data_IF_032629849088
#
_entry.id   IF_032629849088
#
_cell.length_a   1.000
_cell.length_b   1.000
_cell.length_c   1.000
_cell.angle_alpha   90.00
_cell.angle_beta   90.00
_cell.angle_gamma   90.00
#
_symmetry.space_group_name_H-M   'P 1'
#
loop_
_entity.id
_entity.type
_entity.pdbx_description
1 polymer ?
#
# COMPACT_ATOMS: atom_id res chain seq x y z
N UNK A 1 33.95 -16.86 -29.34
CA UNK A 1 32.28 -17.15 -29.22
C UNK A 1 31.28 -16.29 -29.63
N UNK A 2 30.78 -16.10 -30.10
CA UNK A 2 29.70 -15.27 -30.77
C UNK A 2 28.54 -15.06 -29.31
N UNK A 3 27.65 -14.10 -29.44
CA UNK A 3 26.79 -13.74 -28.20
C UNK A 3 25.20 -13.88 -29.22
N UNK A 4 24.71 -15.12 -28.63
CA UNK A 4 23.78 -15.62 -28.85
C UNK A 4 22.21 -14.79 -28.64
N UNK A 5 22.41 -13.27 -28.13
CA UNK A 5 21.54 -12.51 -28.88
C UNK A 5 21.80 -11.23 -29.72
N UNK A 6 23.42 -11.07 -30.14
CA UNK A 6 23.21 -9.90 -30.79
C UNK A 6 24.29 -10.42 -32.37
N UNK A 7 24.63 -11.35 -32.22
CA UNK A 7 25.86 -12.24 -32.64
C UNK A 7 27.26 -11.27 -32.71
N UNK A 8 27.79 -10.38 -31.82
CA UNK A 8 28.58 -9.44 -31.26
C UNK A 8 29.60 -10.87 -31.02
N UNK A 9 31.07 -10.89 -31.52
CA UNK A 9 31.84 -11.36 -30.84
C UNK A 9 32.60 -11.40 -29.54
N UNK A 10 32.69 -12.43 -28.38
CA UNK A 10 32.54 -12.39 -27.80
C UNK A 10 34.06 -13.20 -27.24
N UNK A 11 34.98 -12.59 -26.18
CA UNK A 11 36.18 -13.31 -25.95
C UNK A 11 35.29 -14.23 -24.91
N UNK A 12 36.83 -15.61 -24.84
CA UNK A 12 35.93 -16.74 -23.99
C UNK A 12 35.72 -16.50 -22.31
N UNK A 13 36.42 -15.54 -21.74
CA UNK A 13 36.42 -14.84 -20.72
C UNK A 13 34.71 -14.38 -20.23
N UNK A 14 34.85 -13.60 -21.09
CA UNK A 14 33.70 -12.54 -21.27
C UNK A 14 32.40 -12.95 -20.51
N UNK A 15 31.90 -13.14 -19.09
CA UNK A 15 30.53 -13.10 -18.46
C UNK A 15 29.57 -12.70 -18.85
N UNK A 16 29.55 -11.26 -19.42
CA UNK A 16 28.81 -10.57 -20.41
C UNK A 16 29.00 -9.84 -21.61
N UNK A 17 27.93 -9.74 -22.15
CA UNK A 17 27.91 -9.08 -23.55
C UNK A 17 28.16 -7.51 -23.54
N UNK A 18 29.28 -7.07 -23.94
CA UNK A 18 29.68 -6.04 -23.95
C UNK A 18 28.93 -4.77 -24.56
N UNK A 19 28.19 -5.48 -26.04
CA UNK A 19 27.09 -4.41 -26.66
C UNK A 19 25.62 -4.75 -26.09
N UNK A 20 25.31 -5.71 -25.65
CA UNK A 20 24.11 -6.05 -25.66
C UNK A 20 23.41 -6.34 -24.12
N UNK A 21 24.46 -6.63 -23.30
CA UNK A 21 24.74 -6.91 -21.49
C UNK A 21 24.23 -8.38 -21.43
N UNK A 22 23.61 -8.73 -22.27
CA UNK A 22 23.09 -10.32 -22.13
C UNK A 22 24.24 -11.03 -21.29
N UNK A 23 23.81 -12.28 -20.35
CA UNK A 23 24.70 -12.79 -19.33
C UNK A 23 25.03 -13.98 -20.30
N UNK A 24 26.61 -14.53 -20.67
CA UNK A 24 26.84 -15.55 -21.44
C UNK A 24 26.39 -16.92 -20.86
N UNK A 25 25.73 -17.35 -21.03
CA UNK A 25 25.26 -18.68 -20.71
C UNK A 25 25.96 -20.13 -21.17
N UNK A 26 26.94 -20.61 -20.49
CA UNK A 26 27.89 -21.51 -21.04
C UNK A 26 26.79 -22.92 -20.66
N UNK A 27 26.41 -23.40 -19.60
CA UNK A 27 25.89 -24.67 -19.48
C UNK A 27 24.71 -24.66 -20.23
N UNK A 28 24.07 -25.84 -20.24
CA UNK A 28 22.66 -26.54 -21.33
C UNK A 28 21.70 -26.26 -19.13
N UNK A 29 20.52 -26.02 -20.43
CA UNK A 29 19.57 -25.66 -19.45
C UNK A 29 19.09 -27.31 -18.47
N UNK A 30 19.39 -27.51 -17.12
CA UNK A 30 19.08 -28.26 -15.90
C UNK A 30 18.55 -27.34 -14.98
N UNK A 31 17.53 -28.09 -14.38
CA UNK A 31 16.59 -27.87 -12.96
C UNK A 31 18.05 -27.50 -12.15
N UNK A 32 18.91 -27.59 -11.87
CA UNK A 32 20.41 -27.01 -11.02
C UNK A 32 20.47 -25.84 -11.34
N UNK A 33 20.77 -25.73 -13.09
CA UNK A 33 21.45 -23.99 -13.03
C UNK A 33 20.28 -22.99 -13.42
N UNK A 34 19.10 -23.81 -13.43
CA UNK A 34 17.56 -22.92 -13.62
C UNK A 34 17.75 -22.14 -12.11
N UNK A 35 17.67 -23.53 -11.17
CA UNK A 35 17.49 -22.75 -9.08
C UNK A 35 19.03 -21.75 -9.24
N UNK A 36 20.01 -22.22 -9.54
CA UNK A 36 20.93 -21.38 -9.27
C UNK A 36 20.89 -20.21 -10.23
N UNK A 37 20.79 -20.12 -11.32
CA UNK A 37 20.24 -18.93 -11.84
C UNK A 37 18.89 -18.04 -11.25
N UNK A 38 18.28 -18.54 -10.64
CA UNK A 38 16.57 -18.29 -9.63
C UNK A 38 17.58 -17.83 -8.36
N UNK A 39 18.28 -18.71 -8.30
CA UNK A 39 19.33 -17.99 -7.02
C UNK A 39 20.04 -16.75 -7.22
N UNK A 40 20.61 -16.65 -7.69
CA UNK A 40 21.97 -15.82 -8.42
C UNK A 40 20.85 -14.29 -8.34
N UNK A 41 19.73 -14.17 -9.21
CA UNK A 41 18.81 -13.07 -9.64
C UNK A 41 17.95 -13.05 -8.67
N UNK A 42 17.32 -14.14 -7.43
CA UNK A 42 16.04 -13.51 -6.38
C UNK A 42 16.46 -14.23 -5.48
N UNK A 43 17.25 -14.97 -4.90
CA UNK A 43 18.15 -16.19 -3.84
C UNK A 43 19.53 -15.80 -3.55
N UNK A 44 19.86 -14.84 -4.47
CA UNK A 44 21.77 -14.63 -3.78
C UNK A 44 21.50 -13.73 -3.02
N UNK A 45 22.38 -14.81 -1.80
CA UNK A 45 22.12 -14.43 -0.61
C UNK A 45 22.85 -12.86 -0.14
N UNK A 46 23.47 -12.12 -1.46
CA UNK A 46 23.43 -10.91 -1.32
C UNK A 46 22.09 -10.42 -0.67
N UNK A 47 22.15 -10.11 0.91
CA UNK A 47 20.88 -9.70 1.49
C UNK A 47 20.32 -8.27 1.23
N UNK A 48 20.22 -7.93 0.05
CA UNK A 48 19.80 -7.12 -0.85
C UNK A 48 18.20 -6.45 -0.19
N UNK A 49 17.13 -7.30 -0.08
CA UNK A 49 15.66 -7.44 0.07
C UNK A 49 16.22 -6.90 1.99
N UNK A 50 16.84 -7.41 2.77
CA UNK A 50 16.87 -6.96 3.85
C UNK A 50 17.55 -5.35 3.78
N UNK A 51 18.91 -6.05 2.94
CA UNK A 51 19.72 -4.20 3.07
C UNK A 51 18.49 -3.43 2.76
N UNK A 52 17.85 -3.25 1.77
CA UNK A 52 16.94 -2.92 1.28
C UNK A 52 15.88 -2.07 2.02
N UNK A 53 15.35 -3.24 2.95
CA UNK A 53 14.42 -2.85 3.99
C UNK A 53 14.67 -2.70 5.35
N UNK A 54 16.28 -2.81 5.99
CA UNK A 54 16.97 -2.34 6.87
C UNK A 54 17.31 -0.98 6.34
N UNK A 55 17.89 -0.32 5.63
CA UNK A 55 18.55 0.76 5.12
C UNK A 55 17.05 2.05 4.85
N UNK A 56 16.14 1.60 4.41
CA UNK A 56 14.79 2.34 4.37
C UNK A 56 14.54 2.70 6.05
N UNK A 57 14.48 2.27 6.55
CA UNK A 57 14.38 2.87 7.98
C UNK A 57 15.75 3.49 9.00
N UNK A 58 16.97 2.94 8.53
CA UNK A 58 18.05 3.91 9.09
C UNK A 58 18.48 4.81 8.13
N UNK A 59 18.29 4.72 6.92
CA UNK A 59 19.27 5.87 5.88
C UNK A 59 18.49 5.58 4.52
N UNK A 60 17.30 5.61 4.51
CA UNK A 60 16.10 6.33 3.41
C UNK A 60 17.01 7.18 2.09
N UNK A 61 17.47 8.49 3.13
CA UNK A 61 18.17 9.47 1.81
C UNK A 61 19.06 7.98 0.91
N UNK A 62 20.15 7.02 1.03
CA UNK A 62 21.06 6.54 0.68
C UNK A 62 20.38 5.29 -0.38
N UNK A 63 18.53 4.83 -0.01
CA UNK A 63 18.29 4.15 -1.04
C UNK A 63 17.60 4.80 -2.17
N UNK A 64 16.33 5.72 -1.93
CA UNK A 64 15.75 6.56 -2.00
C UNK A 64 16.66 7.25 -3.52
N UNK A 65 17.80 7.81 -2.75
CA UNK A 65 18.63 9.08 -3.43
C UNK A 65 19.44 8.10 -4.02
N UNK A 66 20.43 6.77 -4.32
CA UNK A 66 21.04 6.23 -5.32
C UNK A 66 20.43 5.75 -6.49
N UNK A 67 19.17 5.48 -6.23
CA UNK A 67 17.99 4.98 -7.65
C UNK A 67 17.62 5.84 -8.17
N UNK A 68 17.56 7.18 -7.33
CA UNK A 68 17.12 8.20 -8.72
C UNK A 68 18.33 8.88 -8.93
N UNK A 69 19.76 8.77 -8.50
CA UNK A 69 20.79 9.59 -8.86
C UNK A 69 21.48 8.24 -9.69
N UNK A 70 21.07 7.15 -10.01
CA UNK A 70 20.77 6.21 -11.39
C UNK A 70 21.74 5.09 -10.98
N UNK A 71 21.53 4.57 -9.96
CA UNK A 71 22.75 3.24 -9.53
C UNK A 71 21.56 2.76 -8.97
N UNK A 72 21.23 1.06 -9.83
CA UNK A 72 19.85 0.58 -10.03
C UNK A 72 20.48 -1.05 -9.36
N UNK A 73 21.81 -1.09 -8.88
CA UNK A 73 21.97 -2.57 -8.76
C UNK A 73 22.83 -2.75 -6.82
N UNK A 74 22.80 -1.47 -6.35
CA UNK A 74 23.05 -1.38 -4.84
C UNK A 74 22.03 -2.22 -4.17
N UNK A 75 20.51 -1.72 -4.34
CA UNK A 75 19.62 -1.85 -3.60
C UNK A 75 18.43 -2.36 -4.13
N UNK A 76 17.19 -3.04 -3.92
CA UNK A 76 16.43 -3.82 -4.91
C UNK A 76 15.20 -2.50 -5.61
N UNK A 77 15.41 -2.77 -6.88
CA UNK A 77 14.89 -2.15 -7.74
C UNK A 77 13.61 -1.13 -7.26
N UNK A 78 12.63 0.13 -7.09
CA UNK A 78 11.73 0.22 -6.70
C UNK A 78 10.64 0.12 -7.24
N UNK A 79 10.50 -0.86 -8.24
CA UNK A 79 8.76 -1.35 -8.92
C UNK A 79 9.12 -2.82 -8.33
N UNK A 80 10.31 -3.62 -8.14
CA UNK A 80 10.52 -5.13 -7.46
C UNK A 80 9.83 -5.00 -6.26
N UNK A 81 10.36 -3.81 -5.40
CA UNK A 81 10.04 -3.53 -4.09
C UNK A 81 8.57 -3.35 -3.52
N UNK A 82 8.04 -2.37 -4.93
CA UNK A 82 6.91 -2.18 -4.76
C UNK A 82 6.44 -3.73 -4.70
N UNK A 83 6.45 -4.27 -6.15
CA UNK A 83 5.68 -5.69 -6.31
C UNK A 83 5.77 -6.75 -4.95
N UNK A 84 6.71 -6.59 -4.45
CA UNK A 84 6.55 -7.49 -3.25
C UNK A 84 5.76 -7.01 -1.99
N UNK A 85 5.80 -5.87 -1.99
CA UNK A 85 5.34 -5.34 -0.51
C UNK A 85 3.54 -5.80 -1.14
N UNK A 86 3.02 -5.16 -2.44
CA UNK A 86 1.67 -5.40 -2.87
C UNK A 86 1.22 -7.55 -2.98
N UNK A 87 2.43 -7.92 -3.17
CA UNK A 87 2.90 -9.24 -3.29
C UNK A 87 2.08 -10.21 -1.76
N UNK A 88 2.60 -9.46 -0.78
CA UNK A 88 2.65 -9.89 0.39
C UNK A 88 1.47 -9.42 0.94
N UNK A 89 1.11 -8.22 0.58
CA UNK A 89 0.03 -7.48 1.52
C UNK A 89 -1.54 -8.46 0.68
N UNK A 90 -1.42 -8.71 -0.45
CA UNK A 90 -2.19 -9.37 -0.86
C UNK A 90 -2.22 -11.28 -0.48
N UNK A 91 -1.27 -11.58 -0.24
CA UNK A 91 -1.36 -12.90 0.76
C UNK A 91 -1.65 -13.07 1.78
N UNK A 92 -1.58 -11.73 2.69
CA UNK A 92 -2.34 -11.40 3.87
C UNK A 92 -3.36 -11.14 3.57
N UNK A 93 -4.22 -10.26 3.17
CA UNK A 93 -5.64 -10.31 2.49
C UNK A 93 -6.46 -11.97 2.14
N UNK A 94 -5.87 -12.31 1.84
CA UNK A 94 -6.34 -13.36 0.98
C UNK A 94 -6.10 -14.62 2.01
N UNK A 95 -5.25 -15.18 2.69
CA UNK A 95 -5.49 -15.81 4.45
C UNK A 95 -6.74 -15.04 4.96
N UNK A 96 -6.15 -13.90 5.12
CA UNK A 96 -7.78 -13.56 6.07
C UNK A 96 -8.74 -13.81 5.50
N UNK A 97 -9.04 -13.44 4.23
CA UNK A 97 -10.53 -13.84 3.81
C UNK A 97 -10.72 -15.58 3.73
N UNK A 98 -9.75 -16.04 3.63
CA UNK A 98 -10.02 -17.79 3.93
C UNK A 98 -10.11 -18.20 4.63
N UNK A 99 -9.35 -18.24 5.56
CA UNK A 99 -9.16 -18.76 7.03
C UNK A 99 -10.08 -17.91 7.78
N UNK A 100 -9.99 -17.10 8.18
CA UNK A 100 -10.71 -16.26 8.86
C UNK A 100 -11.32 -15.00 8.65
N UNK A 101 -12.85 -15.27 8.21
CA UNK A 101 -13.65 -14.69 7.35
C UNK A 101 -14.62 -13.31 8.76
N UNK A 102 -14.38 -14.19 9.97
CA UNK A 102 -15.28 -13.01 10.92
C UNK A 102 -14.22 -12.19 11.55
N UNK A 103 -12.83 -11.86 11.07
CA UNK A 103 -11.97 -11.35 11.43
C UNK A 103 -12.17 -9.27 10.91
N UNK A 104 -12.98 -9.16 10.14
CA UNK A 104 -13.84 -7.92 9.60
C UNK A 104 -14.87 -7.63 10.29
N UNK A 105 -16.02 -8.83 10.60
CA UNK A 105 -17.14 -8.03 11.29
C UNK A 105 -16.39 -7.61 12.60
N UNK A 106 -15.44 -8.67 13.27
CA UNK A 106 -14.91 -8.27 14.66
C UNK A 106 -14.26 -6.80 14.45
N UNK A 107 -13.43 -6.42 13.13
CA UNK A 107 -13.10 -4.73 13.63
C UNK A 107 -14.40 -3.64 14.18
N UNK A 108 -15.44 -4.24 13.38
CA UNK A 108 -16.61 -3.29 13.48
C UNK A 108 -18.11 -3.02 14.24
N UNK A 109 -18.17 -4.49 14.58
CA UNK A 109 -18.78 -5.38 15.00
C UNK A 109 -18.89 -4.05 16.67
N UNK A 110 -17.90 -4.12 17.26
CA UNK A 110 -17.51 -3.30 18.45
C UNK A 110 -17.93 -1.61 17.83
N UNK A 111 -18.35 -1.03 17.40
CA UNK A 111 -18.57 0.27 16.57
C UNK A 111 -19.79 0.61 16.31
N UNK A 112 -20.98 -0.38 15.83
CA UNK A 112 -22.43 -0.17 15.20
C UNK A 112 -23.46 -1.37 15.71
N UNK A 113 -24.64 -1.49 16.18
CA UNK A 113 -25.40 -2.01 16.61
C UNK A 113 -26.31 -2.55 15.82
N UNK A 114 -26.34 -1.37 14.62
CA UNK A 114 -27.45 -1.80 13.71
C UNK A 114 -27.00 -2.73 12.64
N UNK A 115 -27.61 -3.79 12.23
CA UNK A 115 -27.18 -5.06 11.58
C UNK A 115 -27.05 -4.73 10.28
N UNK A 116 -28.14 -3.69 9.64
CA UNK A 116 -27.95 -3.35 8.03
C UNK A 116 -26.41 -2.16 7.85
N UNK A 117 -25.76 -1.59 8.81
CA UNK A 117 -24.94 -0.94 8.82
C UNK A 117 -23.21 -1.71 8.95
N UNK A 118 -23.57 -2.70 9.80
CA UNK A 118 -22.31 -3.25 9.86
C UNK A 118 -22.39 -4.55 8.39
N UNK A 119 -23.61 -4.73 8.22
CA UNK A 119 -23.71 -5.82 6.65
C UNK A 119 -23.06 -4.77 5.56
N UNK A 120 -23.19 -3.07 5.32
CA UNK A 120 -23.26 -2.44 4.33
C UNK A 120 -21.25 -2.59 4.50
N UNK A 121 -20.65 -2.12 5.97
CA UNK A 121 -19.42 -2.17 6.17
C UNK A 121 -18.93 -2.98 5.48
N UNK A 122 -19.13 -4.54 6.38
CA UNK A 122 -18.49 -5.80 5.45
C UNK A 122 -18.27 -5.87 3.88
N UNK A 123 -19.67 -5.55 3.56
CA UNK A 123 -19.53 -6.08 1.92
C UNK A 123 -18.27 -4.78 1.38
N UNK A 124 -18.39 -3.19 1.58
CA UNK A 124 -17.50 -2.03 1.31
C UNK A 124 -16.02 -3.00 2.14
N UNK A 125 -15.71 -3.31 3.06
CA UNK A 125 -14.40 -3.73 2.89
C UNK A 125 -14.02 -5.03 2.31
N UNK A 126 -15.15 -6.14 2.02
CA UNK A 126 -14.96 -7.42 1.37
C UNK A 126 -14.20 -6.35 -0.43
N UNK A 127 -14.76 -5.33 -0.95
CA UNK A 127 -14.54 -5.13 -2.18
C UNK A 127 -12.96 -4.08 -2.51
N UNK A 128 -12.98 -3.82 -0.76
CA UNK A 128 -11.71 -2.86 -0.82
C UNK A 128 -10.67 -3.98 -0.86
N UNK A 129 -10.61 -5.12 -0.02
CA UNK A 129 -9.86 -6.12 -0.87
C UNK A 129 -9.51 -6.87 -1.84
N UNK A 130 -10.96 -7.06 -2.07
CA UNK A 130 -11.00 -7.79 -3.44
C UNK A 130 -10.30 -6.54 -4.66
N UNK A 131 -10.35 -5.60 -4.57
CA UNK A 131 -9.49 -4.48 -5.46
C UNK A 131 -8.43 -3.97 -4.85
N UNK A 132 -7.32 -4.67 -3.46
CA UNK A 132 -6.53 -3.75 -2.84
C UNK A 132 -5.68 -3.57 -3.74
N UNK A 133 -5.13 -4.67 -4.58
CA UNK A 133 -3.82 -4.33 -5.56
C UNK A 133 -3.89 -3.19 -6.51
N UNK A 134 -4.91 -2.82 -6.61
CA UNK A 134 -5.36 -1.63 -7.74
C UNK A 134 -5.40 -0.60 -6.77
N UNK A 135 -6.31 -0.22 -5.93
CA UNK A 135 -6.49 0.55 -4.66
C UNK A 135 -4.54 0.98 -4.74
N UNK A 136 -3.83 0.16 -4.32
CA UNK A 136 -2.33 0.53 -3.62
C UNK A 136 -1.74 0.67 -5.05
N UNK A 137 -1.41 0.45 -6.28
CA UNK A 137 -1.18 1.14 -7.58
C UNK A 137 -1.62 2.83 -7.52
N UNK A 138 -3.02 2.87 -7.29
CA UNK A 138 -4.05 3.85 -7.46
C UNK A 138 -3.08 4.92 -6.62
N UNK A 139 -3.24 4.33 -5.34
CA UNK A 139 -2.70 5.80 -4.54
C UNK A 139 -1.18 5.88 -4.48
N UNK A 140 -0.30 5.66 -5.17
CA UNK A 140 0.86 5.81 -5.34
C UNK A 140 0.69 7.31 -6.24
N UNK A 141 0.26 7.49 -7.48
CA UNK A 141 0.38 8.34 -8.54
C UNK A 141 -0.22 9.70 -7.13
N UNK A 142 -1.49 9.11 -6.59
CA UNK A 142 -2.21 10.49 -5.52
C UNK A 142 -1.32 11.28 -4.58
N UNK A 143 -0.64 9.69 -4.01
CA UNK A 143 0.37 10.53 -3.05
C UNK A 143 1.46 11.25 -3.10
N UNK A 144 1.83 10.98 -4.29
CA UNK A 144 3.29 11.23 -5.05
C UNK A 144 2.82 12.93 -5.45
N UNK A 145 1.00 13.19 -5.95
CA UNK A 145 0.76 14.40 -6.27
C UNK A 145 0.28 15.24 -4.97
N UNK A 146 0.24 14.83 -3.91
CA UNK A 146 0.01 15.40 -3.07
C UNK A 146 1.42 15.99 -2.22
N UNK A 147 2.36 15.25 -2.23
CA UNK A 147 3.70 15.23 -1.96
C UNK A 147 4.29 16.42 -2.49
N UNK A 148 4.12 16.23 -3.81
CA UNK A 148 4.79 17.27 -5.16
C UNK A 148 3.70 18.73 -4.71
N UNK A 149 2.40 18.79 -4.25
CA UNK A 149 1.90 20.09 -3.43
C UNK A 149 2.40 20.48 -2.34
N UNK A 150 2.71 19.94 -1.57
CA UNK A 150 3.31 20.39 -0.31
C UNK A 150 4.74 20.81 -0.46
N UNK A 151 5.64 19.91 -1.39
CA UNK A 151 6.78 20.87 -1.57
C UNK A 151 6.67 21.48 -3.09
N UNK A 152 5.51 22.35 -3.27
CA UNK A 152 5.77 23.20 -4.94
C UNK A 152 6.69 24.10 -4.61
N UNK A 153 7.39 25.03 -3.38
CA UNK A 153 8.27 25.83 -3.88
C UNK A 153 9.37 25.05 -3.47
N UNK A 154 9.67 23.92 -2.76
CA UNK A 154 10.88 23.53 -3.18
C UNK A 154 11.37 22.46 -4.08
N UNK A 155 11.85 22.92 -5.32
CA UNK A 155 11.96 21.97 -6.66
C UNK A 155 13.18 20.73 -7.07
N UNK A 156 13.30 20.74 -5.42
CA UNK A 156 14.34 19.64 -5.58
C UNK A 156 14.30 18.33 -6.61
N UNK A 157 12.79 17.59 -6.17
CA UNK A 157 12.96 16.72 -6.57
C UNK A 157 11.41 17.02 -7.81
N UNK A 158 11.45 16.39 -9.14
CA UNK A 158 10.17 16.35 -9.93
C UNK A 158 9.05 15.46 -9.69
N UNK A 159 7.84 15.45 -10.41
CA UNK A 159 6.79 14.61 -10.27
C UNK A 159 6.96 13.14 -10.11
N UNK A 160 7.58 12.89 -10.87
CA UNK A 160 8.46 11.08 -11.05
C UNK A 160 9.06 10.89 -10.08
N UNK A 161 9.98 11.57 -9.83
CA UNK A 161 10.96 11.09 -8.38
C UNK A 161 9.95 11.30 -7.29
N UNK A 162 9.26 12.39 -6.75
CA UNK A 162 7.85 11.95 -5.44
C UNK A 162 6.88 10.21 -5.98
N UNK A 163 7.42 10.15 -7.16
CA UNK A 163 6.39 8.80 -7.51
C UNK A 163 7.25 7.59 -6.91
N UNK A 164 8.81 7.96 -7.29
CA UNK A 164 9.63 6.80 -6.65
C UNK A 164 9.66 6.89 -5.48
N UNK A 165 10.17 7.92 -4.89
CA UNK A 165 10.04 8.28 -2.87
C UNK A 165 8.82 7.47 -2.51
N UNK A 166 7.60 7.74 -3.22
CA UNK A 166 6.00 7.31 -2.34
C UNK A 166 6.22 5.89 -2.60
N UNK A 167 6.55 5.55 -4.09
CA UNK A 167 6.66 3.79 -3.63
C UNK A 167 7.33 3.10 -3.15
N UNK A 168 8.82 3.66 -2.82
CA UNK A 168 9.68 2.97 -1.70
C UNK A 168 8.88 3.39 -0.12
N UNK A 169 8.50 4.56 0.33
CA UNK A 169 7.84 4.88 1.05
C UNK A 169 6.61 3.53 1.43
N UNK A 170 5.57 3.92 0.53
CA UNK A 170 4.32 2.63 0.85
C UNK A 170 5.14 1.23 1.05
N UNK A 171 6.06 1.00 -0.10
CA UNK A 171 6.12 -0.55 -0.17
C UNK A 171 6.62 -0.84 0.94
N UNK A 172 7.88 0.22 1.76
CA UNK A 172 8.50 -0.05 2.97
C UNK A 172 7.31 -0.07 4.15
N UNK A 173 6.24 0.71 4.60
CA UNK A 173 5.20 1.18 5.44
C UNK A 173 4.10 -0.16 4.87
N UNK A 174 3.88 -0.49 3.75
CA UNK A 174 2.88 -1.48 3.74
C UNK A 174 3.28 -2.72 4.00
N UNK A 175 4.82 -3.45 3.93
CA UNK A 175 5.31 -4.46 4.58
C UNK A 175 5.63 -4.57 5.86
N UNK A 176 5.86 -3.58 6.30
CA UNK A 176 5.65 -3.28 7.91
C UNK A 176 4.46 -3.65 8.80
N UNK A 177 3.64 -2.93 8.35
CA UNK A 177 2.33 -3.23 8.93
C UNK A 177 1.63 -4.23 8.28
N UNK A 178 1.87 -4.99 7.34
CA UNK A 178 1.60 -6.15 7.21
C UNK A 178 1.83 -6.98 8.21
N UNK A 179 3.39 -6.92 8.40
CA UNK A 179 4.11 -8.33 9.41
C UNK A 179 3.65 -8.13 10.84
N UNK A 180 3.13 -6.83 11.36
CA UNK A 180 2.99 -6.70 12.33
C UNK A 180 1.01 -7.46 12.28
N UNK A 181 0.26 -7.04 11.48
CA UNK A 181 -1.22 -7.13 11.56
C UNK A 181 -0.84 -8.56 11.07
N UNK A 182 0.22 -9.71 10.62
CA UNK A 182 0.66 -11.45 10.55
C UNK A 182 0.05 -11.41 12.45
N UNK A 183 0.82 -10.67 13.31
CA UNK A 183 1.74 -11.45 14.79
C UNK A 183 0.19 -10.37 15.54
N UNK A 184 -0.42 -9.65 14.93
CA UNK A 184 -1.38 -9.08 15.78
C UNK A 184 -2.33 -9.66 15.88
N UNK A 185 -2.85 -10.75 15.03
CA UNK A 185 -4.27 -11.91 14.94
C UNK A 185 -4.28 -12.35 16.05
N UNK A 186 -2.92 -12.80 16.46
CA UNK A 186 -3.63 -14.07 17.62
C UNK A 186 -3.92 -13.34 19.27
N UNK A 187 -3.85 -12.14 19.17
CA UNK A 187 -4.25 -11.63 20.70
C UNK A 187 -4.96 -9.95 19.83
N UNK A 188 -6.45 -10.34 20.85
CA UNK A 188 -7.41 -9.08 20.24
C UNK A 188 -6.76 -7.33 21.05
N UNK A 189 -5.91 -7.74 21.66
CA UNK A 189 -5.73 -6.19 22.08
C UNK A 189 -4.69 -5.85 20.57
N UNK A 190 -3.67 -6.43 20.50
CA UNK A 190 -2.76 -6.15 19.52
C UNK A 190 -3.20 -5.89 18.10
N UNK A 191 -4.62 -6.78 17.65
CA UNK A 191 -5.32 -6.19 16.75
C UNK A 191 -6.27 -5.10 16.96
N UNK A 192 -6.53 -5.02 18.10
CA UNK A 192 -7.05 -3.12 17.88
C UNK A 192 -5.97 -2.45 17.95
N UNK A 193 -4.77 -2.16 18.60
CA UNK A 193 -3.56 -1.41 18.59
C UNK A 193 -3.05 -1.52 17.12
N UNK A 194 -2.88 -2.35 16.62
CA UNK A 194 -2.23 -1.96 15.08
C UNK A 194 -3.89 -1.53 13.90
N UNK A 195 -5.08 -1.84 14.54
CA UNK A 195 -6.11 -1.05 13.42
C UNK A 195 -6.17 0.71 13.85
N UNK A 196 -5.58 1.06 14.95
CA UNK A 196 -5.76 2.39 15.53
C UNK A 196 -4.44 3.05 14.80
N UNK A 197 -3.41 2.35 15.34
CA UNK A 197 -2.11 3.25 15.06
C UNK A 197 -1.37 3.06 13.87
N UNK A 198 -2.21 1.56 12.86
CA UNK A 198 -1.73 1.89 11.67
C UNK A 198 -1.43 3.07 10.75
N UNK A 199 -2.46 3.82 10.88
CA UNK A 199 -2.78 4.99 10.16
C UNK A 199 -1.74 5.92 10.72
N UNK A 200 -1.24 6.38 11.51
CA UNK A 200 -0.90 6.90 12.02
C UNK A 200 1.10 6.76 11.66
N UNK A 201 1.10 5.51 12.53
CA UNK A 201 2.40 4.68 12.19
C UNK A 201 2.80 5.12 10.52
N UNK A 202 1.96 5.06 9.68
CA UNK A 202 2.41 5.33 8.05
C UNK A 202 2.40 6.78 7.53
N UNK A 203 1.90 7.59 8.13
CA UNK A 203 1.78 9.03 8.06
C UNK A 203 3.55 9.59 8.98
N UNK A 204 3.55 9.34 10.28
CA UNK A 204 5.21 9.39 10.44
C UNK A 204 6.18 8.89 9.82
N UNK A 205 5.86 7.77 8.90
CA UNK A 205 6.74 6.86 8.00
C UNK A 205 7.59 7.94 7.05
N UNK A 206 6.16 8.00 6.40
CA UNK A 206 6.21 9.40 5.38
C UNK A 206 6.78 10.44 5.62
N UNK A 207 6.56 11.15 6.57
CA UNK A 207 7.24 12.24 7.10
C UNK A 207 8.38 12.17 7.17
N UNK A 208 9.08 11.05 7.87
CA UNK A 208 10.50 10.43 8.16
C UNK A 208 11.07 10.22 6.84
N UNK A 209 10.63 9.72 6.43
CA UNK A 209 11.07 9.94 5.03
C UNK A 209 11.37 11.29 4.21
N UNK A 210 10.51 11.94 4.24
CA UNK A 210 10.70 12.95 3.44
C UNK A 210 11.29 14.00 3.84
N UNK A 211 11.73 14.27 5.40
CA UNK A 211 12.15 14.62 6.38
C UNK A 211 13.66 14.67 5.76
N UNK A 212 14.52 13.43 5.83
CA UNK A 212 15.55 12.64 5.70
C UNK A 212 16.02 13.00 3.74
N UNK A 213 14.78 13.44 3.00
CA UNK A 213 15.70 13.20 1.72
C UNK A 213 15.46 14.95 1.25
N UNK A 214 14.07 15.77 2.23
CA UNK A 214 15.15 16.63 1.87
C UNK A 214 15.89 17.93 2.86
N UNK A 215 16.31 17.41 4.00
CA UNK A 215 17.52 17.52 4.77
C UNK A 215 16.18 18.81 5.87
N UNK A 216 15.03 18.46 6.27
CA UNK A 216 14.49 18.92 6.77
C UNK A 216 14.46 19.30 8.35
N UNK A 217 14.22 20.10 8.78
CA UNK A 217 14.44 20.37 10.03
C UNK A 217 13.10 20.30 10.92
N UNK A 218 13.14 19.68 12.40
CA UNK A 218 11.63 19.09 12.55
C UNK A 218 10.50 20.41 12.67
N UNK A 219 10.51 21.42 13.00
CA UNK A 219 9.53 22.46 12.37
C UNK A 219 9.23 22.17 11.17
N UNK A 220 10.05 22.18 10.62
CA UNK A 220 9.76 22.60 8.67
C UNK A 220 8.86 21.20 8.53
N UNK A 221 8.87 19.69 9.11
CA UNK A 221 8.48 18.84 8.68
C UNK A 221 7.15 18.97 9.42
N UNK A 222 7.55 19.33 10.76
CA UNK A 222 5.97 19.28 11.10
C UNK A 222 4.93 20.29 10.64
N UNK A 223 5.30 21.22 10.22
CA UNK A 223 4.19 22.26 9.36
C UNK A 223 3.86 22.13 7.60
N UNK A 224 5.02 21.00 7.32
CA UNK A 224 4.51 20.08 5.80
C UNK A 224 4.04 19.16 5.90
N UNK A 225 4.00 18.39 6.94
CA UNK A 225 3.01 17.03 7.36
C UNK A 225 1.55 17.73 7.78
N UNK A 226 1.53 18.61 8.32
CA UNK A 226 0.24 19.29 8.62
C UNK A 226 -0.12 19.92 7.39
N UNK A 227 0.27 20.51 6.04
CA UNK A 227 -0.08 20.78 5.19
C UNK A 227 -0.73 19.69 3.82
N UNK A 228 0.30 18.45 4.49
CA UNK A 228 -0.28 17.22 3.71
C UNK A 228 -1.08 16.90 4.50
N UNK A 229 -1.80 16.42 5.39
CA UNK A 229 -3.54 16.33 6.17
C UNK A 229 -4.52 16.94 5.71
N UNK A 230 -3.79 18.33 5.45
CA UNK A 230 -5.15 19.44 5.15
C UNK A 230 -5.46 19.26 3.51
N UNK A 231 -3.94 18.75 2.36
CA UNK A 231 -4.40 18.67 1.10
C UNK A 231 -5.29 17.15 1.11
N UNK A 232 -4.83 15.95 2.25
CA UNK A 232 -5.08 14.88 2.42
C UNK A 232 -7.11 14.88 2.54
N UNK A 233 -7.46 15.47 3.28
CA UNK A 233 -8.34 15.67 3.84
C UNK A 233 -9.38 16.23 2.89
N UNK A 234 -9.06 17.42 1.96
CA UNK A 234 -9.64 18.11 1.04
C UNK A 234 -9.91 16.94 -0.20
N UNK A 235 -8.90 16.06 -0.39
CA UNK A 235 -8.72 15.18 -1.56
C UNK A 235 -9.95 14.31 -1.20
N UNK A 236 -10.14 13.85 -0.02
CA UNK A 236 -11.43 12.64 0.54
C UNK A 236 -12.56 13.79 0.73
N UNK A 237 -12.81 14.82 1.12
CA UNK A 237 -14.00 15.34 1.02
C UNK A 237 -14.24 15.25 -1.10
N UNK A 238 -13.40 15.41 -1.78
CA UNK A 238 -13.87 15.63 -2.94
C UNK A 238 -14.14 14.48 -3.21
N UNK A 239 -13.54 13.16 -3.15
CA UNK A 239 -13.89 11.67 -3.53
C UNK A 239 -15.22 11.35 -2.45
N UNK A 240 -15.53 11.79 -1.58
CA UNK A 240 -17.09 11.64 -1.12
C UNK A 240 -17.93 12.55 -1.85
N UNK A 241 -18.00 13.19 -1.91
CA UNK A 241 -18.67 14.33 -2.84
C UNK A 241 -19.02 13.58 -4.29
N UNK A 242 -17.93 13.62 -5.14
CA UNK A 242 -17.98 12.41 -6.49
C UNK A 242 -18.74 11.04 -6.06
N UNK A 243 -18.50 10.49 -5.25
CA UNK A 243 -19.31 9.31 -4.81
C UNK A 243 -20.70 9.26 -4.38
N UNK A 244 -20.81 10.43 -3.92
CA UNK A 244 -22.39 10.63 -3.87
C UNK A 244 -23.01 11.00 -4.69
N UNK A 245 -22.31 11.83 -5.48
CA UNK A 245 -22.97 11.93 -6.71
C UNK A 245 -23.16 10.48 -7.80
N UNK A 246 -22.32 10.13 -7.81
CA UNK A 246 -22.29 8.99 -8.29
C UNK A 246 -23.54 7.74 -7.58
N UNK A 247 -23.78 7.94 -6.64
CA UNK A 247 -24.79 6.87 -5.63
C UNK A 247 -26.00 7.40 -6.37
N UNK A 248 -26.22 8.77 -6.44
CA UNK A 248 -27.61 9.66 -6.41
C UNK A 248 -27.65 9.88 -7.95
N UNK A 249 -26.85 9.45 -8.85
CA UNK A 249 -26.97 9.80 -10.24
C UNK A 249 -27.81 8.34 -11.26
N UNK A 250 -26.96 7.19 -10.41
CA UNK A 250 -26.48 5.89 -10.94
C UNK A 250 -27.18 4.55 -10.21
N UNK A 251 -27.03 5.11 -8.44
CA UNK A 251 -27.70 3.63 -8.46
C UNK A 251 -29.45 4.02 -7.37
N UNK A 252 -30.30 3.29 -6.72
CA UNK A 252 -31.06 3.44 -6.00
C UNK A 252 -31.11 3.13 -4.41
N UNK A 253 -29.68 3.62 -4.30
CA UNK A 253 -29.23 3.75 -2.89
C UNK A 253 -29.83 4.13 -2.09
N UNK A 254 -30.31 5.49 -2.47
CA UNK A 254 -30.85 6.54 -1.85
C UNK A 254 -32.33 6.14 -1.47
N UNK A 255 -32.98 5.46 -2.05
CA UNK A 255 -34.18 5.14 -2.31
C UNK A 255 -34.26 3.96 -1.67
N UNK A 256 -33.40 3.00 -1.21
CA UNK A 256 -33.32 1.89 -0.23
C UNK A 256 -32.95 2.55 1.01
N UNK A 257 -32.45 3.48 0.98
CA UNK A 257 -31.80 3.96 2.57
C UNK A 257 -33.22 4.78 3.28
N UNK A 258 -33.82 5.26 2.72
CA UNK A 258 -35.31 6.05 2.66
C UNK A 258 -36.40 5.01 3.03
N UNK A 259 -36.63 3.91 2.56
CA UNK A 259 -37.62 2.71 2.70
C UNK A 259 -36.75 2.58 3.87
N UNK A 260 -35.52 1.96 4.19
CA UNK A 260 -35.30 1.00 5.48
C UNK A 260 -35.01 1.91 6.62
N UNK A 261 -35.28 3.45 7.06
CA UNK A 261 -35.48 4.55 7.73
C UNK A 261 -37.15 4.67 8.15
N UNK A 262 -37.80 4.14 6.80
CA UNK A 262 -39.66 4.33 6.92
C UNK A 262 -39.77 2.90 8.06
N UNK A 263 -39.41 1.88 7.67
CA UNK A 263 -39.55 0.67 8.11
C UNK A 263 -39.32 0.47 9.73
N UNK A 264 -38.24 1.01 10.01
CA UNK A 264 -37.24 1.78 11.13
C UNK A 264 -38.77 2.46 12.22
N UNK A 265 -38.91 3.75 11.60
CA UNK A 265 -40.41 4.45 12.05
C UNK A 265 -41.40 3.52 12.30
N UNK A 266 -41.71 3.05 11.40
CA UNK A 266 -43.31 2.18 11.44
C UNK A 266 -42.72 1.07 12.25
N UNK A 267 -42.18 0.34 12.92
CA UNK A 267 -41.90 -0.58 13.80
C UNK A 267 -41.76 0.06 15.02
N UNK A 268 -40.71 1.47 14.93
CA UNK A 268 -40.86 1.98 16.59
C UNK A 268 -42.48 2.90 16.90
N UNK A 269 -43.62 2.97 15.88
CA UNK A 269 -44.85 3.26 16.25
C UNK A 269 -45.66 2.16 16.69
N UNK A 270 -45.66 0.84 15.90
CA UNK A 270 -46.27 -0.26 16.07
C UNK A 270 -45.82 -0.38 17.53
N UNK A 271 -44.97 -0.39 17.91
CA UNK A 271 -43.98 -1.47 19.49
C UNK A 271 -44.69 0.16 20.33
N UNK A 272 -44.33 1.41 20.08
CA UNK A 272 -45.23 2.67 21.06
C UNK A 272 -46.56 2.74 21.29
N UNK A 273 -47.47 2.17 19.99
CA UNK A 273 -49.22 2.05 19.71
C UNK A 273 -49.56 0.62 21.18
N UNK A 274 -48.59 -0.50 20.56
CA UNK A 274 -48.91 -1.75 21.27
C UNK A 274 -48.69 -1.26 23.21
N UNK A 275 -47.73 -0.71 23.09
CA UNK A 275 -47.59 -0.18 24.91
C UNK A 275 -48.70 0.70 25.75
N UNK A 276 -49.12 1.42 24.72
CA UNK A 276 -50.01 2.53 25.07
C UNK A 276 -51.94 1.48 25.05
N UNK A 277 -51.73 0.25 24.55
CA UNK A 277 -53.01 -0.47 24.48
C UNK A 277 -52.99 -1.23 25.31
N UNK A 278 -51.59 -1.56 26.18
CA UNK A 278 -51.42 -2.58 27.15
C UNK A 278 -51.51 -2.12 28.74
N UNK A 279 -50.68 -1.10 28.91
CA UNK A 279 -51.35 0.03 29.77
C UNK A 279 -52.90 0.66 30.17
#
# INVERSE_FOLDING_TARGET
>A
MNCKNCDHPLSEMDNFCQSCGAKVIRNRLALRNLIESFSEQFLNYDNKFLQTFIMLFKKPEDVIGTYIDGTRKKYVNVVSYFAIAITYAGLFAFINQKYFPGVYDRLFGAVNQNEAQVQFTSDMLYLIFEYQAFIFFLMVPVLALMSRLVFLKNKKYNYTEHIVITMYAYAQASLFVTTISFIAQFDKQLFFLNSILGLPLQILYFAYILKRMYNLNFVQIFLKTLLFLLILGMFYVLFVIVLLIYLFAFTDFFQQVIEAEKAKKGVSYIISSAINWTS
#
